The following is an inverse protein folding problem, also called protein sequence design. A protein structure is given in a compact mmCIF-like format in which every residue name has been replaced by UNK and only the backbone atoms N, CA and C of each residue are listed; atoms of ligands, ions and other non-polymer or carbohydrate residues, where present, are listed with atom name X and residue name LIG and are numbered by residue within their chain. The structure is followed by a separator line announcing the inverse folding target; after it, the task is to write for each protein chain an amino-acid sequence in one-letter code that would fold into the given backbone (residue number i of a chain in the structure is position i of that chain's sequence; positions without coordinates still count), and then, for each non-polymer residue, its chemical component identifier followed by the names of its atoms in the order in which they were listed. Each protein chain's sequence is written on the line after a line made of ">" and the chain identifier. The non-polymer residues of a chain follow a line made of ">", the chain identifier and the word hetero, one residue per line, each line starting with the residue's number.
data_IF_237557726374
#
_entry.id   IF_237557726374
#
_cell.length_a   1.000
_cell.length_b   1.000
_cell.length_c   1.000
_cell.angle_alpha   90.00
_cell.angle_beta   90.00
_cell.angle_gamma   90.00
#
_symmetry.space_group_name_H-M   'P 1'
#
loop_
_entity.id
_entity.type
_entity.pdbx_description
1 polymer ?
#
# COMPACT_ATOMS: atom_id res chain seq x y z
N UNK A 1 -33.50 -22.79 19.66
CA UNK A 1 -32.82 -22.09 18.62
C UNK A 1 -31.86 -21.38 19.84
N UNK A 2 -32.18 -21.65 21.41
CA UNK A 2 -31.22 -20.80 22.00
C UNK A 2 -30.38 -21.62 23.40
N UNK A 3 -30.23 -22.88 23.06
CA UNK A 3 -29.53 -24.10 23.53
C UNK A 3 -27.92 -24.01 23.38
N UNK A 4 -27.85 -23.76 21.96
CA UNK A 4 -26.51 -23.62 21.15
C UNK A 4 -25.62 -22.58 20.66
N UNK A 5 -26.17 -21.53 21.43
CA UNK A 5 -25.50 -20.00 21.32
C UNK A 5 -24.91 -19.74 22.63
N UNK A 6 -24.84 -20.64 23.92
CA UNK A 6 -24.43 -20.70 25.21
C UNK A 6 -23.41 -21.84 25.18
N UNK A 7 -23.12 -22.54 24.74
CA UNK A 7 -21.59 -23.69 24.23
C UNK A 7 -20.78 -22.90 23.91
N UNK A 8 -20.83 -22.34 23.22
CA UNK A 8 -19.75 -21.69 22.22
C UNK A 8 -18.93 -20.55 23.09
N UNK A 9 -19.58 -20.06 24.31
CA UNK A 9 -18.88 -18.96 25.02
C UNK A 9 -18.33 -19.92 26.15
N UNK A 10 -18.23 -21.18 26.48
CA UNK A 10 -18.39 -22.16 27.73
C UNK A 10 -17.14 -22.95 27.13
N UNK A 11 -16.80 -23.24 26.12
CA UNK A 11 -15.35 -23.94 25.96
C UNK A 11 -14.29 -23.47 25.71
N UNK A 12 -13.37 -23.66 26.99
CA UNK A 12 -11.67 -23.42 26.71
C UNK A 12 -11.22 -22.23 26.64
N UNK A 13 -11.18 -21.51 27.62
CA UNK A 13 -10.11 -21.35 28.99
C UNK A 13 -9.79 -22.37 29.76
N UNK A 14 -8.74 -22.69 28.99
CA UNK A 14 -7.87 -24.05 29.78
C UNK A 14 -6.85 -24.57 29.08
N UNK A 15 -5.68 -23.76 28.55
CA UNK A 15 -4.22 -24.23 28.74
C UNK A 15 -3.30 -22.93 28.76
N UNK A 16 -2.26 -22.67 29.59
CA UNK A 16 -1.32 -21.47 29.14
C UNK A 16 -0.62 -21.58 28.28
N UNK A 17 -0.64 -20.77 27.08
CA UNK A 17 0.53 -20.59 26.61
C UNK A 17 0.60 -19.43 26.08
N UNK A 18 0.91 -18.38 26.12
CA UNK A 18 1.86 -16.96 25.88
C UNK A 18 1.56 -16.73 24.69
N UNK A 19 1.01 -17.22 23.39
CA UNK A 19 1.32 -16.95 22.18
C UNK A 19 -0.03 -15.67 21.33
N UNK A 20 0.57 -14.88 22.01
CA UNK A 20 -0.57 -13.23 21.44
C UNK A 20 0.56 -13.44 20.45
N UNK A 21 -0.31 -13.96 19.54
CA UNK A 21 -0.05 -13.79 17.64
C UNK A 21 0.66 -12.31 17.31
N UNK A 22 2.14 -12.39 17.27
CA UNK A 22 2.30 -10.93 16.77
C UNK A 22 1.47 -10.09 15.81
N UNK A 23 1.03 -11.22 14.73
CA UNK A 23 0.06 -10.54 13.68
C UNK A 23 -1.46 -9.73 14.62
N UNK A 24 -1.84 -10.36 15.48
CA UNK A 24 -2.95 -10.05 15.99
C UNK A 24 -2.71 -8.43 17.06
N UNK A 25 -1.53 -8.29 17.44
CA UNK A 25 -1.07 -6.82 17.73
C UNK A 25 -0.56 -6.09 16.78
N UNK A 26 -0.37 -6.37 15.63
CA UNK A 26 -0.10 -5.39 14.82
C UNK A 26 -1.17 -5.28 13.96
N UNK A 27 -2.24 -6.02 13.61
CA UNK A 27 -3.72 -5.73 13.10
C UNK A 27 -4.64 -4.54 14.31
N UNK A 28 -4.03 -4.39 15.72
CA UNK A 28 -4.67 -4.43 16.75
C UNK A 28 -4.31 -2.55 16.95
N UNK A 29 -2.71 -2.62 16.45
CA UNK A 29 -2.27 -0.96 16.52
C UNK A 29 -2.14 -0.48 15.22
N UNK A 30 -3.18 -0.73 14.14
CA UNK A 30 -3.23 0.16 13.48
C UNK A 30 -2.27 1.32 13.01
N UNK A 31 -0.95 0.63 12.81
CA UNK A 31 0.60 1.00 12.85
C UNK A 31 -0.13 1.65 10.62
N UNK A 32 -0.59 2.86 10.41
CA UNK A 32 -0.37 3.16 9.22
C UNK A 32 0.79 3.00 8.53
N UNK A 33 0.97 1.97 7.58
CA UNK A 33 1.75 1.50 6.63
C UNK A 33 2.27 3.28 6.03
N UNK A 34 3.33 3.31 6.79
CA UNK A 34 4.22 4.05 6.38
C UNK A 34 4.64 4.43 4.61
N UNK A 35 3.45 5.29 4.54
CA UNK A 35 3.66 5.57 2.52
C UNK A 35 5.00 5.90 2.16
N UNK A 36 5.19 5.18 1.43
CA UNK A 36 6.59 4.91 0.64
C UNK A 36 6.84 6.74 -0.05
N UNK A 37 8.26 7.45 0.50
CA UNK A 37 8.53 8.51 -0.46
C UNK A 37 8.69 8.56 -1.54
N UNK A 38 8.37 9.78 -2.76
CA UNK A 38 9.68 9.94 -3.82
C UNK A 38 10.32 8.67 -3.78
N UNK A 39 12.01 9.51 -3.16
CA UNK A 39 12.82 9.17 -2.88
C UNK A 39 13.33 7.67 -3.05
N UNK A 40 12.53 7.31 -1.63
CA UNK A 40 12.61 5.43 -1.72
C UNK A 40 12.29 4.38 -2.67
N UNK A 41 10.62 5.12 -2.93
CA UNK A 41 10.52 4.74 -4.52
C UNK A 41 11.19 4.56 -5.82
N UNK A 42 12.43 5.64 -5.78
CA UNK A 42 13.59 5.48 -7.03
C UNK A 42 14.80 5.23 -6.27
N UNK A 43 14.98 4.59 -4.76
CA UNK A 43 16.40 3.82 -4.67
C UNK A 43 15.78 2.64 -4.69
N UNK A 44 14.54 2.04 -4.60
CA UNK A 44 14.39 0.89 -5.02
C UNK A 44 13.75 0.37 -6.53
N UNK A 45 14.19 1.23 -7.46
CA UNK A 45 14.05 1.31 -9.10
C UNK A 45 12.42 0.88 -9.05
N UNK A 46 11.28 1.36 -8.29
CA UNK A 46 9.65 0.49 -8.81
C UNK A 46 9.04 2.46 -9.08
N UNK A 47 9.90 3.44 -9.39
CA UNK A 47 10.02 4.71 -10.11
C UNK A 47 11.66 4.90 -11.33
N UNK A 48 10.85 5.62 -12.34
CA UNK A 48 12.15 6.32 -13.14
C UNK A 48 12.42 7.40 -12.82
N UNK A 49 13.73 7.90 -12.76
CA UNK A 49 14.12 9.22 -12.92
C UNK A 49 12.94 10.36 -12.82
N UNK A 50 12.74 9.94 -14.28
CA UNK A 50 11.72 10.83 -15.42
C UNK A 50 10.52 11.01 -14.53
N UNK A 51 9.53 9.79 -13.67
CA UNK A 51 8.74 9.60 -12.90
C UNK A 51 9.21 10.35 -11.76
N UNK A 52 10.13 10.40 -10.91
CA UNK A 52 10.38 11.01 -9.67
C UNK A 52 10.37 12.69 -9.83
N UNK A 53 10.91 13.19 -11.21
CA UNK A 53 10.73 14.63 -11.60
C UNK A 53 9.98 14.59 -11.67
N UNK A 54 8.64 14.11 -12.52
CA UNK A 54 7.44 14.94 -12.47
C UNK A 54 6.79 14.80 -11.51
N UNK A 55 7.29 14.40 -10.45
CA UNK A 55 5.86 13.94 -8.94
C UNK A 55 6.11 14.76 -8.22
N UNK A 56 7.67 15.09 -8.07
CA UNK A 56 8.39 15.81 -7.29
C UNK A 56 7.79 17.41 -7.91
N UNK A 57 7.76 17.63 -8.82
CA UNK A 57 7.68 19.39 -9.70
C UNK A 57 6.32 19.46 -9.16
N UNK A 58 5.46 18.36 -9.19
CA UNK A 58 3.81 18.52 -8.97
C UNK A 58 3.38 18.52 -7.56
N UNK A 59 4.74 18.55 -6.70
CA UNK A 59 4.47 17.87 -4.78
C UNK A 59 3.79 16.88 -4.77
N UNK A 60 3.34 15.72 -5.84
CA UNK A 60 3.29 14.63 -5.39
C UNK A 60 3.41 13.63 -4.53
N UNK A 61 3.45 14.49 -3.22
CA UNK A 61 4.22 13.08 -2.05
C UNK A 61 3.92 11.94 -1.65
N UNK A 62 2.32 11.80 -1.61
CA UNK A 62 1.43 10.89 -1.75
C UNK A 62 1.23 9.72 -2.58
N UNK A 63 0.39 9.07 -1.98
CA UNK A 63 0.32 7.87 -3.20
C UNK A 63 -1.12 8.57 -4.13
N UNK A 64 -2.16 9.28 -3.66
CA UNK A 64 -3.57 9.57 -4.15
C UNK A 64 -3.09 10.85 -4.70
N UNK A 65 -2.09 11.82 -4.74
CA UNK A 65 -1.37 12.55 -5.64
C UNK A 65 -0.82 12.08 -6.58
N UNK A 66 -0.11 11.25 -6.29
CA UNK A 66 0.80 10.52 -7.35
C UNK A 66 0.10 9.97 -8.34
N UNK A 67 -1.04 8.93 -8.35
CA UNK A 67 -2.09 8.52 -9.26
C UNK A 67 -2.58 9.25 -9.99
N UNK A 68 -2.38 10.57 -9.38
CA UNK A 68 -3.49 11.89 -10.04
C UNK A 68 -2.30 12.50 -11.20
N UNK A 69 -1.55 12.94 -11.34
CA UNK A 69 -0.60 13.95 -11.43
C UNK A 69 0.22 12.38 -12.76
N UNK A 70 0.33 11.05 -12.59
CA UNK A 70 0.54 10.04 -13.61
C UNK A 70 -0.43 9.80 -14.50
N UNK A 71 -2.03 9.79 -14.11
CA UNK A 71 -3.01 10.02 -15.04
C UNK A 71 -2.90 11.38 -15.94
N UNK A 72 -2.72 12.18 -15.29
CA UNK A 72 -3.02 13.74 -16.03
C UNK A 72 -1.62 13.60 -17.03
N UNK A 73 -0.35 13.36 -16.50
CA UNK A 73 1.16 13.45 -17.71
C UNK A 73 0.96 12.36 -18.67
N UNK A 74 -0.18 10.72 -18.53
CA UNK A 74 -0.23 10.04 -19.11
C UNK A 74 -1.63 10.51 -20.66
N UNK A 75 -2.66 11.41 -20.52
CA UNK A 75 -3.37 12.03 -21.07
C UNK A 75 -2.78 12.72 -21.56
N UNK A 76 -1.55 14.02 -21.30
CA UNK A 76 -1.24 14.91 -21.96
C UNK A 76 0.13 14.36 -22.75
N UNK A 77 -0.11 13.18 -22.92
CA UNK A 77 1.14 12.42 -23.59
C UNK A 77 3.03 13.06 -23.37
N UNK A 78 2.74 12.96 -21.85
CA UNK A 78 3.96 13.79 -21.31
C UNK A 78 5.09 12.41 -20.49
N UNK A 79 4.25 11.17 -20.66
CA UNK A 79 5.05 10.03 -19.99
C UNK A 79 5.22 9.16 -21.26
N UNK A 80 6.89 9.11 -21.63
CA UNK A 80 6.81 8.20 -22.22
C UNK A 80 7.26 6.57 -22.06
N UNK A 81 7.20 5.22 -23.07
CA UNK A 81 7.03 4.40 -22.82
C UNK A 81 7.35 3.64 -21.44
N UNK A 82 8.60 4.12 -20.72
CA UNK A 82 9.78 3.74 -19.95
C UNK A 82 9.15 3.73 -18.63
N UNK A 83 8.24 4.95 -18.30
CA UNK A 83 7.72 5.94 -17.19
C UNK A 83 8.09 4.17 -15.84
N UNK A 84 7.93 3.48 -15.66
CA UNK A 84 7.77 2.44 -14.54
C UNK A 84 8.89 1.44 -14.83
N UNK A 85 9.91 0.86 -14.29
CA UNK A 85 10.99 -0.10 -14.18
C UNK A 85 10.14 -2.19 -14.02
N UNK A 86 8.52 -1.86 -13.76
CA UNK A 86 8.10 -2.97 -13.55
C UNK A 86 6.68 -2.84 -14.63
N UNK A 87 6.46 -3.91 -15.26
CA UNK A 87 5.64 -3.88 -16.08
C UNK A 87 3.83 -4.84 -15.53
N UNK A 88 4.39 -5.09 -14.46
CA UNK A 88 3.00 -5.96 -13.50
C UNK A 88 2.16 -4.38 -12.67
N UNK A 89 2.35 -2.90 -13.14
CA UNK A 89 1.02 -1.69 -13.02
C UNK A 89 0.38 -1.49 -13.77
N UNK A 90 0.41 -2.32 -14.91
CA UNK A 90 -0.55 -2.29 -16.12
C UNK A 90 -0.08 -0.35 -16.63
N UNK A 91 -0.50 -0.67 -17.35
CA UNK A 91 -0.22 0.53 -18.49
C UNK A 91 -0.55 1.68 -17.57
N UNK A 92 0.19 2.43 -17.06
CA UNK A 92 0.10 4.03 -16.14
C UNK A 92 -1.48 5.04 -16.92
N UNK A 93 -1.57 4.83 -18.19
CA UNK A 93 -2.69 5.30 -19.01
C UNK A 93 -3.94 4.37 -19.16
N UNK A 94 -4.26 3.30 -18.90
CA UNK A 94 -4.89 2.36 -18.49
C UNK A 94 -5.09 1.37 -18.21
#
# INVERSE_FOLDING_TARGET
>A
MDHLLRKICASSSERANSMLSIAALVLALGMPALAQTNEELLQERLITPALYELLNRHGANIAEDRTRVIVEACQANQLGPDVFYRPRLGDPCW
#
